data_IF_513386475046
#
_entry.id   IF_513386475046
#
_cell.length_a   1.000
_cell.length_b   1.000
_cell.length_c   1.000
_cell.angle_alpha   90.00
_cell.angle_beta   90.00
_cell.angle_gamma   90.00
#
_symmetry.space_group_name_H-M   'P 1'
#
loop_
_entity.id
_entity.type
_entity.pdbx_description
1 polymer ?
#
# COMPACT_ATOMS: atom_id res chain seq x y z
N UNK A 1 13.92 8.84 15.58
CA UNK A 1 14.03 7.03 15.85
C UNK A 1 15.48 6.66 15.41
N UNK A 2 16.31 5.45 15.79
CA UNK A 2 17.35 5.00 14.89
C UNK A 2 16.80 4.07 13.84
N UNK A 3 17.24 3.95 13.02
CA UNK A 3 16.79 3.51 11.50
C UNK A 3 16.10 2.08 12.33
N UNK A 4 17.06 1.34 12.66
CA UNK A 4 16.89 0.02 12.87
C UNK A 4 15.13 -0.36 14.17
N UNK A 5 14.71 0.59 14.86
CA UNK A 5 13.90 0.58 15.69
C UNK A 5 12.81 0.83 14.44
N UNK A 6 12.93 1.75 13.41
CA UNK A 6 11.98 2.04 12.33
C UNK A 6 11.06 1.06 11.74
N UNK A 7 12.72 -0.45 11.42
CA UNK A 7 12.39 -0.95 10.65
C UNK A 7 11.59 -1.97 10.87
N UNK A 8 11.53 -2.69 12.21
CA UNK A 8 10.72 -3.66 13.53
C UNK A 8 9.26 -2.67 13.22
N UNK A 9 9.36 -1.51 13.90
CA UNK A 9 8.17 -1.52 14.18
C UNK A 9 7.61 -1.43 12.70
N UNK A 10 7.68 -1.14 11.41
CA UNK A 10 6.99 -0.82 10.21
C UNK A 10 6.74 -2.69 9.57
N UNK A 11 8.16 -3.33 9.94
CA UNK A 11 6.96 -5.14 10.01
C UNK A 11 5.88 -5.68 10.48
N UNK A 12 6.29 -4.94 12.42
CA UNK A 12 5.22 -5.74 13.39
C UNK A 12 3.96 -5.02 12.69
N UNK A 13 4.04 -3.13 12.09
CA UNK A 13 2.77 -3.24 11.81
C UNK A 13 2.25 -3.73 10.17
N UNK A 14 2.54 -4.07 9.63
CA UNK A 14 2.61 -5.01 8.48
C UNK A 14 2.14 -6.19 8.21
N UNK A 15 2.46 -6.65 9.44
CA UNK A 15 2.61 -8.03 9.88
C UNK A 15 1.08 -8.23 10.49
N UNK A 16 0.59 -7.25 11.29
CA UNK A 16 -0.60 -6.96 11.88
C UNK A 16 -1.94 -6.40 10.57
N UNK A 17 -1.44 -5.89 9.77
CA UNK A 17 -1.87 -5.71 8.59
C UNK A 17 -2.40 -6.69 7.76
N UNK A 18 -1.39 -7.45 7.68
CA UNK A 18 -1.94 -8.95 7.19
C UNK A 18 -2.65 -9.65 7.94
N UNK A 19 -2.55 -9.70 8.63
CA UNK A 19 -3.69 -10.86 10.13
C UNK A 19 -4.77 -10.11 9.90
N UNK A 20 -5.07 -8.70 10.21
CA UNK A 20 -6.23 -7.99 10.65
C UNK A 20 -7.23 -7.21 9.33
N UNK A 21 -6.65 -7.80 8.37
CA UNK A 21 -7.48 -7.61 7.06
C UNK A 21 -7.37 -9.01 6.14
N UNK A 22 -6.61 -10.00 6.33
CA UNK A 22 -6.99 -11.03 5.83
C UNK A 22 -6.46 -10.87 4.74
N UNK A 23 -4.84 -10.28 4.27
CA UNK A 23 -4.19 -9.94 3.14
C UNK A 23 -3.44 -10.75 3.16
N UNK A 24 -2.77 -11.45 1.83
CA UNK A 24 -1.52 -12.10 1.02
C UNK A 24 -0.63 -10.70 1.09
N UNK A 25 -0.82 -9.85 1.09
CA UNK A 25 0.13 -8.54 0.80
C UNK A 25 -0.13 -7.30 1.38
N UNK A 26 1.05 -6.78 2.71
CA UNK A 26 0.99 -5.63 2.64
C UNK A 26 2.11 -4.89 2.33
N UNK A 27 2.24 -3.16 2.31
CA UNK A 27 3.04 -2.49 1.42
C UNK A 27 3.78 -1.01 2.11
N UNK A 28 4.14 -0.20 2.29
CA UNK A 28 4.52 1.19 2.40
C UNK A 28 5.38 1.46 1.73
N UNK A 29 4.63 2.35 1.10
CA UNK A 29 5.08 3.49 -0.20
C UNK A 29 5.41 4.66 0.10
N UNK A 30 6.33 5.21 -0.36
CA UNK A 30 6.95 6.82 -0.53
C UNK A 30 6.90 6.88 -1.87
N UNK A 31 6.39 7.71 -2.11
CA UNK A 31 5.76 8.86 -2.98
C UNK A 31 7.00 10.23 -3.01
N UNK A 32 8.22 10.40 -4.04
CA UNK A 32 8.86 11.79 -3.95
C UNK A 32 8.03 12.66 -4.76
N UNK A 33 7.99 13.95 -4.12
CA UNK A 33 7.13 15.19 -4.60
C UNK A 33 7.88 15.44 -6.20
N UNK A 34 9.37 15.48 -6.16
CA UNK A 34 10.03 15.68 -6.85
C UNK A 34 10.00 15.28 -8.13
N UNK A 35 10.52 14.15 -8.23
CA UNK A 35 10.55 12.99 -9.21
C UNK A 35 9.67 12.46 -9.76
N UNK A 36 8.30 12.72 -9.28
CA UNK A 36 6.28 12.17 -8.96
C UNK A 36 6.86 10.59 -8.96
N UNK A 37 7.49 10.22 -8.48
CA UNK A 37 7.53 8.80 -8.36
C UNK A 37 7.14 7.92 -6.80
N UNK A 38 6.70 6.86 -7.30
CA UNK A 38 6.25 6.00 -5.82
C UNK A 38 7.50 5.14 -5.84
N UNK A 39 7.75 4.24 -5.06
CA UNK A 39 8.93 3.44 -4.32
C UNK A 39 8.15 2.88 -3.53
N UNK A 40 7.98 1.64 -2.88
CA UNK A 40 8.08 0.80 -2.38
C UNK A 40 9.11 0.36 -1.04
N UNK A 41 8.95 0.87 0.49
CA UNK A 41 10.33 0.85 0.85
C UNK A 41 10.38 0.19 2.01
N UNK A 42 8.93 -0.59 2.40
CA UNK A 42 8.64 -1.76 3.57
C UNK A 42 7.22 -2.93 2.75
N UNK A 43 7.73 -4.04 2.85
CA UNK A 43 6.94 -5.04 2.05
C UNK A 43 7.05 -6.38 3.04
N UNK A 44 5.44 -6.98 3.20
CA UNK A 44 5.39 -8.20 3.91
C UNK A 44 4.25 -9.08 2.74
N UNK A 45 4.55 -9.97 3.06
CA UNK A 45 3.68 -11.27 2.27
C UNK A 45 4.01 -11.32 0.38
N UNK A 46 5.07 -10.42 0.15
CA UNK A 46 5.40 -10.34 -1.19
C UNK A 46 6.14 -11.92 -1.77
N UNK A 47 5.65 -12.26 -2.81
CA UNK A 47 5.97 -13.44 -3.59
C UNK A 47 7.00 -12.98 -4.52
N UNK A 48 7.81 -11.97 -5.06
CA UNK A 48 8.42 -11.24 -5.92
C UNK A 48 9.46 -10.36 -5.06
N UNK A 49 10.92 -10.35 -5.46
CA UNK A 49 11.58 -9.74 -4.92
C UNK A 49 11.67 -8.75 -6.01
N UNK A 50 11.09 -8.41 -6.99
CA UNK A 50 11.31 -7.40 -7.82
C UNK A 50 10.33 -5.88 -7.36
N UNK A 51 9.27 -6.17 -6.37
CA UNK A 51 8.19 -5.49 -5.77
C UNK A 51 8.96 -4.56 -5.12
N UNK A 52 10.18 -4.63 -4.50
CA UNK A 52 10.56 -3.56 -4.04
C UNK A 52 11.38 -2.28 -4.92
N UNK A 53 11.67 -3.06 -6.35
CA UNK A 53 12.39 -2.91 -7.12
C UNK A 53 11.45 -1.71 -7.99
N UNK A 54 10.26 -2.01 -7.81
CA UNK A 54 8.90 -1.01 -8.29
C UNK A 54 9.52 0.06 -8.23
N UNK A 55 8.98 1.21 -9.59
CA UNK A 55 9.15 2.79 -9.36
C UNK A 55 7.71 3.33 -10.60
N UNK A 56 6.62 3.39 -10.02
CA UNK A 56 5.85 3.65 -10.14
C UNK A 56 5.33 5.28 -10.60
N UNK A 57 4.86 6.13 -11.35
CA UNK A 57 4.26 6.94 -11.66
C UNK A 57 3.62 7.52 -10.61
N UNK A 58 3.41 8.59 -9.89
CA UNK A 58 2.28 8.79 -9.21
C UNK A 58 0.70 9.29 -9.28
N UNK A 59 1.29 9.54 -10.73
CA UNK A 59 -0.18 9.91 -11.62
C UNK A 59 -1.38 8.88 -11.94
N UNK A 60 -0.67 6.91 -11.56
CA UNK A 60 -0.74 6.12 -12.03
C UNK A 60 -1.40 4.96 -10.95
N UNK A 61 -2.29 4.39 -11.09
CA UNK A 61 -3.22 3.30 -9.92
C UNK A 61 -4.04 3.31 -9.18
N UNK A 62 -4.35 2.86 -8.35
CA UNK A 62 -4.57 2.83 -6.72
C UNK A 62 -3.74 3.72 -6.13
N UNK A 63 -2.38 3.85 -5.93
CA UNK A 63 -1.71 4.10 -5.26
C UNK A 63 -1.42 6.09 -5.08
N UNK A 64 -1.44 6.08 -6.47
CA UNK A 64 -1.22 7.23 -6.78
C UNK A 64 -2.58 7.79 -6.95
N UNK A 65 -3.68 7.78 -7.01
CA UNK A 65 -4.96 7.89 -6.35
C UNK A 65 -5.70 8.45 -5.65
N UNK A 66 -5.19 7.00 -4.45
CA UNK A 66 -5.05 7.64 -2.90
C UNK A 66 -4.28 8.95 -2.49
N UNK A 67 -3.04 9.01 -2.77
CA UNK A 67 -2.27 10.49 -2.67
C UNK A 67 -2.57 11.55 -2.72
N UNK A 68 -3.41 11.77 -4.54
CA UNK A 68 -3.86 12.79 -5.19
C UNK A 68 -4.93 13.11 -4.30
N UNK A 69 -6.04 12.12 -4.13
CA UNK A 69 -7.28 12.61 -3.16
C UNK A 69 -7.21 12.45 -1.63
N UNK A 70 -6.04 12.36 -1.12
CA UNK A 70 -6.28 12.02 0.30
C UNK A 70 -7.07 10.54 0.73
N UNK A 71 -8.14 9.67 0.15
CA UNK A 71 -8.68 8.63 0.28
C UNK A 71 -8.16 7.69 -0.04
N UNK A 72 -8.91 6.40 1.13
CA UNK A 72 -8.36 5.22 0.32
C UNK A 72 -9.44 4.82 -0.38
N UNK A 73 -8.71 4.11 -2.29
CA UNK A 73 -8.66 3.73 -2.98
C UNK A 73 -9.04 2.12 -2.81
N UNK A 74 -10.07 1.80 -2.96
CA UNK A 74 -9.71 -0.20 -2.94
C UNK A 74 -10.09 -0.36 -4.62
N UNK A 75 -9.86 -1.33 -5.44
CA UNK A 75 -10.10 -2.10 -5.94
C UNK A 75 -10.75 -3.21 -5.89
N UNK A 76 -11.81 -3.55 -6.30
CA UNK A 76 -13.12 -4.69 -6.24
C UNK A 76 -12.74 -5.90 -6.84
N UNK A 77 -13.40 -7.04 -6.60
CA UNK A 77 -12.84 -8.05 -7.26
C UNK A 77 -13.73 -8.38 -8.61
N UNK A 78 -13.74 -9.33 -9.14
CA UNK A 78 -14.49 -9.80 -10.65
C UNK A 78 -14.13 -8.98 -11.49
N UNK A 79 -13.07 -8.69 -11.53
CA UNK A 79 -12.68 -7.88 -12.54
C UNK A 79 -11.45 -8.85 -13.77
N UNK A 80 -11.98 -8.34 -15.16
CA UNK A 80 -11.11 -9.53 -16.07
C UNK A 80 -9.80 -9.00 -15.75
N UNK A 81 -8.81 -9.96 -16.26
CA UNK A 81 -7.60 -9.38 -16.35
C UNK A 81 -6.97 -8.14 -17.31
N UNK A 82 -7.87 -7.88 -18.06
CA UNK A 82 -7.77 -6.82 -19.12
C UNK A 82 -7.87 -5.15 -18.63
N UNK A 83 -8.89 -5.43 -17.44
CA UNK A 83 -8.98 -4.45 -16.72
C UNK A 83 -7.96 -4.27 -15.33
N UNK A 84 -7.21 -5.12 -15.17
CA UNK A 84 -6.52 -5.53 -14.13
C UNK A 84 -5.19 -4.58 -14.62
N UNK A 85 -5.02 -4.73 -16.18
CA UNK A 85 -3.59 -4.39 -16.97
C UNK A 85 -3.84 -2.66 -17.22
N UNK A 86 -5.05 -2.48 -17.06
CA UNK A 86 -5.48 -0.89 -17.61
C UNK A 86 -5.38 -0.07 -16.22
N UNK A 87 -5.70 -0.63 -14.77
CA UNK A 87 -5.32 0.24 -13.82
C UNK A 87 -3.98 0.60 -13.67
N UNK A 88 -2.79 0.30 -14.35
CA UNK A 88 -1.62 0.17 -14.41
C UNK A 88 -1.32 0.49 -12.75
N UNK A 89 -1.38 -0.42 -11.79
CA UNK A 89 -0.45 -0.53 -10.80
C UNK A 89 0.43 -1.91 -10.69
N UNK A 90 1.61 -1.12 -10.71
CA UNK A 90 2.81 -2.32 -10.94
C UNK A 90 2.78 -3.12 -9.74
N UNK A 91 2.37 -2.58 -8.81
CA UNK A 91 2.31 -4.22 -7.76
C UNK A 91 1.09 -5.11 -7.39
N UNK A 92 0.28 -4.96 -7.76
CA UNK A 92 -0.88 -5.48 -8.39
C UNK A 92 -0.70 -6.91 -9.47
N UNK A 93 0.25 -6.62 -10.62
CA UNK A 93 0.59 -7.04 -11.46
C UNK A 93 1.73 -7.79 -11.37
N UNK A 94 2.42 -7.41 -10.40
CA UNK A 94 3.80 -8.07 -9.73
C UNK A 94 3.44 -9.30 -9.02
N UNK A 95 2.54 -9.15 -8.09
CA UNK A 95 2.30 -10.12 -6.90
C UNK A 95 1.26 -10.68 -7.25
N UNK A 96 0.48 -10.58 -8.76
CA UNK A 96 -0.69 -11.36 -8.73
C UNK A 96 -1.76 -11.46 -7.84
N UNK A 97 -2.18 -10.19 -7.59
CA UNK A 97 -3.11 -9.43 -6.72
C UNK A 97 -4.76 -9.60 -7.44
N UNK A 98 -5.78 -9.86 -7.17
CA UNK A 98 -7.14 -9.94 -7.45
C UNK A 98 -7.84 -8.60 -6.93
N UNK A 99 -7.33 -8.72 -5.74
CA UNK A 99 -7.94 -7.70 -4.61
C UNK A 99 -7.25 -6.64 -3.98
N UNK A 100 -7.42 -5.47 -4.07
CA UNK A 100 -6.17 -4.51 -3.10
C UNK A 100 -7.17 -3.19 -2.31
N UNK A 101 -6.35 -2.31 -1.88
CA UNK A 101 -6.79 -1.33 -1.31
C UNK A 101 -5.05 -0.77 -1.04
N UNK A 102 -5.36 1.01 -2.01
CA UNK A 102 -4.40 1.42 -1.26
C UNK A 102 -5.05 2.88 -0.05
N UNK A 103 -4.15 3.18 0.70
CA UNK A 103 -4.72 4.12 1.85
C UNK A 103 -3.76 4.71 2.01
N UNK A 104 -3.65 6.09 2.14
CA UNK A 104 -2.85 7.48 1.88
C UNK A 104 -2.55 7.91 2.97
N UNK A 105 -1.56 7.73 3.71
CA UNK A 105 -1.09 8.12 4.84
C UNK A 105 -0.68 9.71 4.66
N UNK A 106 -1.12 10.51 6.02
CA UNK A 106 -0.57 11.87 6.08
C UNK A 106 0.21 12.41 7.06
N UNK A 107 1.87 12.17 6.91
CA UNK A 107 2.50 12.73 7.77
C UNK A 107 2.63 14.47 8.02
N UNK A 108 2.77 14.31 9.01
CA UNK A 108 2.97 16.27 9.28
C UNK A 108 4.31 16.87 8.50
N UNK A 109 4.41 16.03 7.61
CA UNK A 109 5.52 16.88 6.64
C UNK A 109 5.95 16.44 5.28
N UNK A 110 5.53 17.01 3.84
CA UNK A 110 6.04 16.77 2.58
C UNK A 110 6.41 15.50 2.27
N UNK A 111 5.81 14.62 2.83
CA UNK A 111 6.15 13.24 1.98
C UNK A 111 4.97 12.43 1.90
N UNK A 112 4.57 11.71 0.89
CA UNK A 112 3.36 11.59 0.36
C UNK A 112 3.59 9.68 0.71
N UNK A 113 2.87 9.15 1.75
CA UNK A 113 2.65 7.95 2.22
C UNK A 113 1.59 7.49 2.10
N UNK A 114 1.95 6.00 1.58
CA UNK A 114 0.67 4.70 1.11
C UNK A 114 0.85 3.57 1.86
N UNK A 115 0.26 2.96 2.23
CA UNK A 115 -0.07 1.88 2.67
C UNK A 115 -0.82 1.11 1.55
N UNK A 116 -0.69 0.12 1.30
CA UNK A 116 -1.13 -1.04 0.24
C UNK A 116 -1.43 -1.86 0.74
N UNK A 117 -2.99 -2.55 0.65
CA UNK A 117 -2.96 -3.87 1.44
C UNK A 117 -3.72 -5.22 0.18
N UNK A 118 -3.17 -6.00 0.15
CA UNK A 118 -3.04 -6.94 -1.25
C UNK A 118 -4.20 -8.35 -0.93
N UNK A 119 -5.13 -8.99 -1.77
CA UNK A 119 -5.01 -9.98 -1.96
C UNK A 119 -5.10 -10.81 -3.09
N UNK A 120 -4.35 -11.95 -3.18
CA UNK A 120 -4.43 -13.21 -4.45
C UNK A 120 -5.92 -13.87 -4.69
N UNK A 121 -6.46 -13.98 -4.25
CA UNK A 121 -7.90 -14.49 -3.86
C UNK A 121 -8.53 -13.44 -4.53
N UNK A 122 -9.59 -13.89 -5.39
CA UNK A 122 -10.73 -12.55 -5.88
C UNK A 122 -11.99 -12.48 -4.97
N UNK A 123 -11.54 -11.79 -3.77
CA UNK A 123 -12.14 -11.22 -2.90
C UNK A 123 -12.00 -9.70 -2.20
N UNK A 124 -13.14 -9.10 -2.52
CA UNK A 124 -12.90 -7.56 -2.08
C UNK A 124 -13.12 -7.21 -0.99
N UNK A 125 -12.31 -6.68 -0.31
CA UNK A 125 -12.36 -5.81 1.17
C UNK A 125 -13.99 -5.51 1.28
N UNK A 126 -14.08 -5.60 3.10
CA UNK A 126 -15.00 -5.23 3.59
C UNK A 126 -14.91 -3.51 4.23
N UNK A 127 -15.40 -2.86 4.32
CA UNK A 127 -15.34 -1.72 4.51
C UNK A 127 -14.81 -1.57 6.53
N UNK A 128 -15.12 -2.89 7.38
CA UNK A 128 -14.57 -3.07 8.45
C UNK A 128 -13.06 -3.71 8.09
N UNK A 129 -12.87 -4.48 7.32
CA UNK A 129 -11.32 -4.36 6.89
C UNK A 129 -10.50 -3.01 6.34
N UNK A 130 -11.22 -2.34 5.95
CA UNK A 130 -10.60 -1.12 5.21
C UNK A 130 -10.38 -0.04 6.42
N UNK A 131 -11.45 0.30 7.68
CA UNK A 131 -11.42 0.69 8.77
C UNK A 131 -10.51 0.03 9.62
N UNK A 132 -9.59 -1.18 9.75
CA UNK A 132 -9.14 -1.82 10.25
C UNK A 132 -7.77 -1.41 9.63
N UNK A 133 -7.41 -0.94 8.35
CA UNK A 133 -6.27 -0.76 7.69
C UNK A 133 -6.34 0.80 8.04
N UNK A 134 -6.99 1.34 8.11
CA UNK A 134 -6.77 3.22 8.14
C UNK A 134 -6.19 3.33 9.46
N UNK A 135 -7.01 2.41 10.48
CA UNK A 135 -6.27 2.65 12.04
C UNK A 135 -4.82 2.34 12.69
N UNK A 136 -4.66 1.04 11.36
CA UNK A 136 -3.35 0.49 11.62
C UNK A 136 -2.33 1.87 10.99
N UNK A 137 -2.53 2.33 10.06
CA UNK A 137 -2.62 3.03 8.68
C UNK A 137 -2.30 4.50 9.97
N UNK A 138 -2.80 5.17 10.75
CA UNK A 138 -2.77 6.28 11.60
C UNK A 138 -1.50 6.07 12.89
N UNK A 139 -1.41 4.82 13.30
CA UNK A 139 -0.56 4.58 14.17
C UNK A 139 0.53 4.84 13.47
N UNK A 140 0.78 4.21 12.01
CA UNK A 140 1.97 4.13 11.66
C UNK A 140 2.74 5.73 11.45
N UNK A 141 1.39 6.46 10.93
CA UNK A 141 1.68 7.83 10.28
C UNK A 141 2.68 8.87 11.74
N UNK A 142 1.95 8.79 12.88
CA UNK A 142 2.44 9.56 13.87
C UNK A 142 3.84 8.64 14.16
N UNK A 143 4.59 7.97 13.73
CA UNK A 143 5.92 7.58 13.88
C UNK A 143 6.63 7.90 12.94
N UNK A 144 6.67 8.22 11.56
CA UNK A 144 7.12 8.80 10.40
C UNK A 144 7.69 10.52 11.08
N UNK A 145 7.51 11.14 11.93
CA UNK A 145 7.50 12.22 12.53
C UNK A 145 8.46 12.73 13.74
N UNK A 146 9.26 10.98 14.33
CA UNK A 146 9.93 11.08 15.10
C UNK A 146 10.79 10.68 15.02
#
# INVERSE_FOLDING_TARGET
MNGKAMDEAASELLQLLLMDTDSDLAAIGEGDLASRKLRWIYVAGGTSVRTELIRQRMSLGLSGSALRSGRIIKLEGGLSDNDFFKLGEAIVLTEGLRAAAALPLQPPKERALVIFIGRRRDESYSDAALMRADEIGMLLSGWWDS
#
